data_IF_199322133153
#
_entry.id   IF_199322133153
#
_cell.length_a   1.000
_cell.length_b   1.000
_cell.length_c   1.000
_cell.angle_alpha   90.00
_cell.angle_beta   90.00
_cell.angle_gamma   90.00
#
_symmetry.space_group_name_H-M   'P 1'
#
loop_
_entity.id
_entity.type
_entity.pdbx_description
1 polymer ?
#
# COMPACT_ATOMS: atom_id res chain seq x y z
N UNK A 1 11.15 17.41 -2.51
CA UNK A 1 12.16 17.61 -1.90
C UNK A 1 12.12 18.21 -0.80
N UNK A 2 11.78 18.95 -0.64
CA UNK A 2 11.23 19.74 0.68
C UNK A 2 10.18 19.01 1.63
N UNK A 3 9.39 18.47 0.73
CA UNK A 3 8.01 17.83 1.24
C UNK A 3 8.58 16.71 1.96
N UNK A 4 9.57 15.50 1.29
CA UNK A 4 10.32 14.43 1.74
C UNK A 4 11.48 14.81 2.56
N UNK A 5 11.75 15.88 2.79
CA UNK A 5 12.63 16.14 3.50
C UNK A 5 12.31 16.45 4.95
N UNK A 6 10.59 16.58 5.11
CA UNK A 6 9.63 17.35 6.26
C UNK A 6 10.14 18.65 6.54
N UNK A 7 10.56 19.39 5.45
CA UNK A 7 10.49 20.83 5.66
C UNK A 7 9.25 21.64 5.00
N UNK A 8 7.79 22.25 5.65
CA UNK A 8 6.94 22.58 5.23
C UNK A 8 7.40 24.00 4.55
N UNK A 9 8.39 24.69 5.16
CA UNK A 9 8.70 25.95 4.92
C UNK A 9 8.96 26.35 3.66
N UNK A 10 10.41 25.36 3.57
CA UNK A 10 10.71 25.40 2.12
C UNK A 10 9.66 25.03 1.45
N UNK A 11 8.58 23.75 1.58
CA UNK A 11 8.09 23.39 0.58
C UNK A 11 7.04 24.60 0.33
N UNK A 12 6.32 25.51 1.12
CA UNK A 12 5.49 26.39 0.54
C UNK A 12 6.34 27.68 -0.29
N UNK A 13 7.29 27.94 0.11
CA UNK A 13 8.28 28.71 -0.60
C UNK A 13 8.26 28.40 -1.90
N UNK A 14 8.84 27.28 -2.05
CA UNK A 14 9.09 26.81 -3.63
C UNK A 14 8.15 26.34 -4.29
N UNK A 15 6.55 26.22 -3.71
CA UNK A 15 5.49 26.35 -4.11
C UNK A 15 4.97 27.49 -4.56
N UNK A 16 5.54 28.94 -3.78
CA UNK A 16 5.24 29.80 -4.37
C UNK A 16 5.68 30.24 -5.92
N UNK A 17 7.39 30.04 -5.47
CA UNK A 17 8.19 30.64 -6.38
C UNK A 17 7.66 29.81 -8.14
N UNK A 18 7.16 28.59 -7.72
CA UNK A 18 6.65 27.70 -9.12
C UNK A 18 5.61 28.36 -9.39
N UNK A 19 4.55 28.69 -8.84
CA UNK A 19 3.30 29.52 -9.20
C UNK A 19 3.87 30.75 -9.76
N UNK A 20 4.52 31.43 -9.09
CA UNK A 20 5.36 33.37 -9.45
C UNK A 20 5.54 32.82 -10.94
N UNK A 21 6.43 31.83 -11.14
CA UNK A 21 6.85 31.60 -12.75
C UNK A 21 6.15 31.07 -13.49
N UNK A 22 4.76 30.76 -13.27
CA UNK A 22 3.80 30.18 -14.32
C UNK A 22 3.78 28.75 -14.53
N UNK A 23 4.11 28.11 -13.88
CA UNK A 23 3.67 26.70 -13.17
C UNK A 23 2.73 26.30 -13.36
N UNK A 24 2.30 25.07 -14.65
CA UNK A 24 0.92 24.57 -14.15
C UNK A 24 0.47 23.99 -12.93
N UNK A 25 -1.03 24.44 -12.74
CA UNK A 25 -1.35 23.95 -11.40
C UNK A 25 -1.46 22.29 -11.31
N UNK A 26 -2.00 21.80 -12.63
CA UNK A 26 -2.03 20.55 -12.63
C UNK A 26 -0.80 19.64 -12.09
N UNK A 27 0.38 20.38 -12.98
CA UNK A 27 1.95 19.82 -13.34
C UNK A 27 2.05 19.92 -11.34
N UNK A 28 1.89 20.69 -10.90
CA UNK A 28 2.00 20.78 -9.12
C UNK A 28 1.91 19.54 -8.72
N UNK A 29 0.28 19.80 -8.43
CA UNK A 29 -0.40 18.84 -7.96
C UNK A 29 -0.02 17.54 -8.24
N UNK A 30 0.06 17.10 -9.20
CA UNK A 30 0.72 15.68 -9.53
C UNK A 30 1.97 15.25 -8.66
N UNK A 31 2.81 16.37 -9.15
CA UNK A 31 4.05 16.23 -8.03
C UNK A 31 3.41 15.89 -6.00
N UNK A 32 2.56 16.78 -6.23
CA UNK A 32 2.28 16.31 -4.60
C UNK A 32 1.74 14.76 -4.28
N UNK A 33 0.64 14.46 -5.42
CA UNK A 33 0.49 13.04 -5.34
C UNK A 33 1.38 11.81 -5.41
N UNK A 34 2.13 12.12 -5.80
CA UNK A 34 3.46 11.19 -6.26
C UNK A 34 4.32 10.87 -4.89
N UNK A 35 4.76 12.75 -4.51
CA UNK A 35 5.50 12.41 -2.91
C UNK A 35 4.41 11.74 -1.89
N UNK A 36 3.51 12.24 -2.18
CA UNK A 36 2.14 11.28 -1.02
C UNK A 36 2.06 10.02 -1.28
N UNK A 37 2.14 9.56 -2.36
CA UNK A 37 2.49 7.97 -2.33
C UNK A 37 3.83 7.39 -2.27
N UNK A 38 4.69 8.13 -2.56
CA UNK A 38 6.24 7.72 -2.52
C UNK A 38 7.01 8.05 -1.82
N UNK A 39 6.55 9.10 -0.46
CA UNK A 39 8.06 9.29 0.35
C UNK A 39 6.32 9.39 1.53
N UNK A 40 5.13 9.62 1.51
CA UNK A 40 4.50 9.58 2.87
C UNK A 40 4.01 7.61 3.05
N UNK A 41 3.50 7.53 1.79
CA UNK A 41 2.69 6.01 1.28
C UNK A 41 1.61 5.75 2.86
N UNK A 42 1.75 4.65 3.30
CA UNK A 42 1.21 3.76 4.60
C UNK A 42 1.46 4.58 5.63
N UNK A 43 2.81 5.22 5.53
CA UNK A 43 2.33 6.09 7.40
C UNK A 43 1.19 6.98 7.78
N UNK A 44 0.90 7.59 6.44
CA UNK A 44 -0.25 8.67 6.47
C UNK A 44 -1.00 8.36 5.23
N UNK A 45 -2.13 7.44 5.40
CA UNK A 45 -2.80 7.03 4.02
C UNK A 45 -3.50 8.38 3.96
N UNK A 46 -3.84 9.15 5.13
CA UNK A 46 -4.59 10.08 4.67
C UNK A 46 -3.57 11.13 3.11
N UNK A 47 -2.36 11.41 3.53
CA UNK A 47 -1.71 12.05 2.77
C UNK A 47 -1.99 12.21 1.23
N UNK A 48 -2.21 11.28 0.50
CA UNK A 48 -2.60 10.50 -1.14
C UNK A 48 -4.24 11.24 -1.18
N UNK A 49 -5.32 11.32 0.13
CA UNK A 49 -6.26 11.84 0.13
C UNK A 49 -6.43 13.23 -0.23
N UNK A 50 -5.70 14.12 0.76
CA UNK A 50 -5.64 14.97 0.81
C UNK A 50 -4.75 15.77 -0.30
N UNK A 51 -3.76 15.31 -1.14
CA UNK A 51 -3.54 15.74 -2.59
C UNK A 51 -4.17 15.65 -3.39
N UNK A 52 -5.08 14.81 -3.96
CA UNK A 52 -6.44 14.37 -4.74
C UNK A 52 -7.25 15.49 -4.27
N UNK A 53 -7.82 15.63 -3.46
CA UNK A 53 -8.56 16.47 -2.94
C UNK A 53 -8.03 18.13 -3.23
N UNK A 54 -6.75 18.08 -3.23
CA UNK A 54 -5.85 19.53 -3.59
C UNK A 54 -6.07 19.72 -4.76
N UNK A 55 -5.48 18.52 -5.71
CA UNK A 55 -5.43 18.83 -7.16
C UNK A 55 -7.24 19.12 -7.59
N UNK A 56 -7.91 17.96 -7.64
CA UNK A 56 -9.55 18.58 -7.71
C UNK A 56 -10.25 20.06 -7.36
N UNK A 57 -10.06 20.41 -6.34
CA UNK A 57 -10.20 21.37 -5.84
C UNK A 57 -9.40 23.17 -6.76
N UNK A 58 -8.20 22.91 -6.77
CA UNK A 58 -7.77 23.65 -6.92
C UNK A 58 -7.99 23.77 -8.24
N UNK A 59 -8.06 23.05 -9.39
CA UNK A 59 -8.45 22.89 -10.68
C UNK A 59 -10.23 23.58 -10.72
N UNK A 60 -10.83 23.27 -9.78
CA UNK A 60 -11.96 23.70 -9.62
C UNK A 60 -12.67 25.42 -9.61
N UNK A 61 -11.48 25.82 -8.17
CA UNK A 61 -10.99 27.53 -7.87
C UNK A 61 -10.63 28.72 -9.06
N UNK A 62 -9.78 27.49 -9.28
CA UNK A 62 -8.59 28.50 -9.96
C UNK A 62 -7.81 29.52 -9.50
N UNK A 63 -7.03 30.01 -10.02
CA UNK A 63 -6.16 31.04 -9.22
C UNK A 63 -6.82 32.61 -8.93
N UNK A 64 -6.53 33.31 -8.19
CA UNK A 64 -5.52 32.79 -7.06
C UNK A 64 -5.54 32.34 -6.10
N UNK A 65 -6.86 31.55 -6.10
CA UNK A 65 -7.35 31.06 -4.64
C UNK A 65 -6.88 29.65 -4.56
N UNK A 66 -6.69 29.01 -5.76
CA UNK A 66 -5.55 27.72 -5.76
C UNK A 66 -4.81 27.41 -5.18
N UNK A 67 -4.15 28.68 -4.77
CA UNK A 67 -2.70 28.72 -3.91
C UNK A 67 -2.52 28.52 -2.68
N UNK A 68 -3.99 28.93 -2.19
CA UNK A 68 -4.36 28.38 -0.91
C UNK A 68 -4.22 26.62 -0.48
N UNK A 69 -4.84 25.92 -1.34
CA UNK A 69 -5.74 24.57 -1.37
C UNK A 69 -4.21 24.06 -1.53
N UNK A 70 -3.47 24.57 -2.56
CA UNK A 70 -1.67 23.68 -2.68
C UNK A 70 -1.27 23.92 -1.46
N UNK A 71 -0.85 25.45 -1.28
CA UNK A 71 -0.22 25.27 0.33
C UNK A 71 -0.41 24.76 1.69
N UNK A 72 -1.47 24.81 1.62
CA UNK A 72 -2.38 23.48 2.32
C UNK A 72 -1.76 22.06 2.23
N UNK A 73 -2.02 21.12 1.24
CA UNK A 73 -1.57 20.20 0.61
C UNK A 73 -0.26 19.91 0.89
N UNK A 74 0.98 20.62 0.34
CA UNK A 74 2.03 20.38 0.49
C UNK A 74 2.93 20.95 1.99
N UNK A 75 1.99 21.77 2.75
CA UNK A 75 2.24 21.76 4.37
C UNK A 75 2.14 19.83 4.91
N UNK A 76 0.75 19.79 4.41
CA UNK A 76 0.09 18.72 5.33
C UNK A 76 1.23 17.27 4.63
N UNK A 77 1.51 17.30 3.80
CA UNK A 77 2.54 16.56 3.22
C UNK A 77 4.16 16.81 3.96
N UNK A 78 4.59 17.58 3.59
CA UNK A 78 5.70 17.82 4.46
C UNK A 78 5.73 17.39 6.11
N UNK A 79 4.74 17.99 6.98
CA UNK A 79 4.53 17.33 8.37
C UNK A 79 4.36 15.68 8.36
N UNK A 80 4.01 15.21 7.08
CA UNK A 80 2.98 13.84 7.39
C UNK A 80 4.62 12.82 7.94
N UNK A 81 4.46 11.79 8.90
CA UNK A 81 5.62 10.84 8.25
C UNK A 81 5.88 10.08 7.26
N UNK A 82 7.03 9.97 7.22
CA UNK A 82 7.28 9.71 5.86
C UNK A 82 7.68 7.94 5.99
N UNK A 83 7.57 7.75 4.80
CA UNK A 83 7.60 6.36 4.57
C UNK A 83 7.60 5.37 2.76
N UNK A 84 8.62 4.80 2.49
CA UNK A 84 9.20 4.54 0.85
C UNK A 84 8.46 2.79 0.87
N UNK A 85 8.12 2.64 2.07
CA UNK A 85 8.15 0.54 2.09
C UNK A 85 7.33 0.03 0.84
N UNK A 86 5.88 1.06 0.47
CA UNK A 86 5.32 0.93 -0.75
C UNK A 86 6.43 0.62 -2.23
N UNK A 87 6.95 1.81 -2.48
CA UNK A 87 7.86 2.04 -3.64
C UNK A 87 8.76 0.85 -2.98
N UNK A 88 9.72 0.64 -2.12
CA UNK A 88 10.29 -0.53 -2.08
C UNK A 88 9.69 -1.89 -2.65
N UNK A 89 8.50 -2.10 -1.93
CA UNK A 89 7.59 -3.47 -2.34
C UNK A 89 7.41 -3.42 -4.07
N UNK A 90 6.86 -2.81 -4.34
CA UNK A 90 6.69 -2.80 -5.91
C UNK A 90 7.91 -2.29 -6.78
N UNK A 91 9.30 -1.98 -6.63
CA UNK A 91 10.19 -2.10 -7.23
C UNK A 91 11.17 -3.61 -7.04
N UNK A 92 10.59 -4.40 -5.83
CA UNK A 92 11.58 -5.46 -5.79
C UNK A 92 10.46 -6.39 -6.11
N UNK A 93 9.12 -6.38 -6.27
CA UNK A 93 8.47 -7.46 -7.12
C UNK A 93 8.37 -6.89 -8.61
N UNK A 94 8.61 -5.76 -9.30
CA UNK A 94 8.89 -6.02 -10.22
C UNK A 94 10.30 -5.98 -11.01
N UNK A 95 11.71 -6.08 -10.16
CA UNK A 95 12.28 -6.82 -10.48
C UNK A 95 12.43 -8.54 -9.96
N UNK A 96 12.02 -8.66 -9.26
CA UNK A 96 11.26 -10.23 -9.30
C UNK A 96 10.77 -11.21 -10.45
N UNK A 97 9.95 -9.98 -10.78
CA UNK A 97 8.80 -10.64 -12.57
C UNK A 97 9.44 -10.53 -13.22
N UNK A 98 10.91 -9.45 -13.77
CA UNK A 98 11.91 -9.57 -15.01
C UNK A 98 12.97 -10.53 -14.56
N UNK A 99 13.40 -11.11 -13.72
CA UNK A 99 14.23 -12.20 -13.45
C UNK A 99 13.27 -13.74 -13.46
N UNK A 100 11.93 -13.32 -13.13
CA UNK A 100 11.69 -14.93 -13.03
C UNK A 100 10.42 -15.26 -14.49
N UNK A 101 10.07 -14.20 -14.85
CA UNK A 101 8.85 -14.55 -15.60
C UNK A 101 7.39 -14.18 -15.43
N UNK A 102 6.87 -15.23 -16.09
CA UNK A 102 5.36 -15.47 -15.69
C UNK A 102 4.83 -16.69 -14.95
N UNK A 103 5.34 -16.72 -13.56
CA UNK A 103 5.52 -18.17 -12.72
C UNK A 103 3.99 -18.47 -12.65
N UNK A 104 3.59 -20.07 -12.43
CA UNK A 104 2.66 -19.92 -12.25
C UNK A 104 1.34 -19.80 -10.56
N UNK A 105 0.32 -19.37 -10.88
CA UNK A 105 -0.48 -19.14 -9.45
C UNK A 105 -1.20 -20.39 -9.01
N UNK A 106 -0.67 -20.85 -7.57
CA UNK A 106 -1.10 -21.60 -6.61
C UNK A 106 -2.68 -22.66 -6.96
N UNK A 107 -2.43 -23.20 -7.33
CA UNK A 107 -3.77 -24.45 -7.92
C UNK A 107 -4.78 -24.05 -7.16
N UNK A 108 -4.90 -23.60 -5.55
CA UNK A 108 -6.14 -23.52 -4.98
C UNK A 108 -6.51 -21.88 -5.22
N UNK A 109 -5.75 -21.05 -5.84
CA UNK A 109 -6.36 -19.81 -6.11
C UNK A 109 -6.77 -19.37 -7.32
N UNK A 110 -6.40 -20.35 -8.16
CA UNK A 110 -6.95 -20.36 -9.52
C UNK A 110 -8.35 -20.54 -9.86
N UNK A 111 -9.35 -19.86 -10.59
CA UNK A 111 -10.85 -19.35 -10.38
C UNK A 111 -11.59 -21.06 -10.68
N UNK A 112 -12.81 -20.75 -10.00
CA UNK A 112 -12.76 -22.85 -10.05
C UNK A 112 -14.42 -22.27 -10.83
N UNK A 113 -14.89 -21.23 -11.18
CA UNK A 113 -16.02 -21.28 -11.79
C UNK A 113 -16.41 -21.14 -13.14
N UNK A 114 -15.61 -21.40 -13.90
CA UNK A 114 -15.35 -22.09 -15.45
C UNK A 114 -15.81 -23.62 -15.57
N UNK A 115 -16.21 -24.09 -16.56
CA UNK A 115 -16.88 -25.45 -17.23
C UNK A 115 -15.03 -26.25 -17.19
N UNK A 116 -14.95 -26.83 -16.46
CA UNK A 116 -13.30 -27.86 -16.81
C UNK A 116 -12.41 -27.51 -15.74
N UNK A 117 -12.62 -26.54 -14.83
CA UNK A 117 -12.13 -25.84 -13.39
C UNK A 117 -11.99 -27.08 -12.92
N UNK A 118 -12.79 -28.25 -12.25
CA UNK A 118 -12.54 -28.93 -11.14
C UNK A 118 -11.97 -30.48 -11.71
N UNK A 119 -11.60 -30.40 -13.51
CA UNK A 119 -11.02 -31.62 -13.94
C UNK A 119 -9.17 -31.29 -13.98
N UNK A 120 -9.07 -29.69 -13.90
CA UNK A 120 -7.70 -29.05 -13.33
C UNK A 120 -7.47 -28.99 -11.95
N UNK A 121 -8.19 -29.01 -11.57
CA UNK A 121 -7.97 -29.06 -9.89
C UNK A 121 -8.41 -27.56 -9.40
N UNK A 122 -8.39 -26.53 -9.77
CA UNK A 122 -8.51 -25.18 -9.55
C UNK A 122 -9.49 -24.88 -8.47
N UNK A 123 -9.22 -24.42 -7.84
CA UNK A 123 -9.56 -23.68 -6.20
C UNK A 123 -9.35 -25.16 -5.73
N UNK A 124 -9.03 -26.24 -6.03
CA UNK A 124 -8.99 -27.32 -4.66
C UNK A 124 -8.54 -26.82 -3.58
N UNK A 125 -9.23 -27.03 -2.45
CA UNK A 125 -7.96 -27.12 -0.79
C UNK A 125 -7.83 -25.70 -0.80
N UNK A 126 -8.51 -24.62 -1.12
CA UNK A 126 -8.32 -23.27 -0.66
C UNK A 126 -9.12 -22.82 0.39
N UNK A 127 -8.64 -22.14 1.35
CA UNK A 127 -9.15 -21.74 2.41
C UNK A 127 -9.70 -20.49 2.58
N UNK A 128 -10.87 -20.37 2.52
CA UNK A 128 -11.69 -18.74 2.87
C UNK A 128 -10.95 -18.26 4.24
N UNK A 129 -10.69 -17.55 3.90
CA UNK A 129 -9.81 -16.65 5.04
C UNK A 129 -11.08 -16.30 6.36
N UNK A 130 -12.31 -15.67 5.83
CA UNK A 130 -13.55 -15.39 6.34
C UNK A 130 -13.97 -16.64 7.32
N UNK A 131 -13.97 -18.20 7.32
CA UNK A 131 -14.25 -18.78 7.90
C UNK A 131 -13.34 -19.16 9.08
N UNK A 132 -12.25 -18.11 9.07
CA UNK A 132 -10.84 -18.11 10.28
C UNK A 132 -10.97 -17.14 11.42
N UNK A 133 -10.37 -17.44 12.21
CA UNK A 133 -10.55 -16.43 13.32
C UNK A 133 -9.72 -15.18 12.75
N UNK A 134 -9.81 -13.85 13.04
CA UNK A 134 -9.48 -12.81 12.51
C UNK A 134 -9.48 -12.92 11.10
N UNK A 135 -10.50 -13.55 10.48
CA UNK A 135 -10.30 -13.58 9.23
C UNK A 135 -8.99 -13.80 7.99
N UNK A 136 -8.15 -14.52 8.99
CA UNK A 136 -6.98 -15.10 8.18
C UNK A 136 -6.88 -16.29 8.72
N UNK A 137 -5.93 -16.77 7.81
CA UNK A 137 -5.52 -18.75 7.47
C UNK A 137 -4.59 -18.62 6.83
N UNK A 138 -3.65 -19.59 7.16
CA UNK A 138 -2.08 -19.62 6.63
C UNK A 138 -1.92 -20.42 5.46
N UNK A 139 -2.04 -19.90 4.57
CA UNK A 139 -1.96 -20.65 3.12
C UNK A 139 -0.96 -19.94 2.63
N UNK A 140 -0.42 -20.68 1.19
CA UNK A 140 0.54 -20.23 0.09
C UNK A 140 -0.35 -19.36 -0.71
N UNK A 141 0.08 -18.08 -0.71
CA UNK A 141 -0.25 -17.24 -1.98
C UNK A 141 0.64 -16.90 -3.02
N UNK A 142 1.66 -16.83 -3.09
CA UNK A 142 2.48 -16.74 -3.91
C UNK A 142 3.19 -17.60 -4.30
N UNK A 143 3.48 -17.91 -5.79
CA UNK A 143 3.75 -18.91 -6.40
C UNK A 143 4.85 -19.57 -5.42
N UNK A 144 4.93 -21.17 -5.64
CA UNK A 144 5.86 -21.85 -5.10
C UNK A 144 7.27 -21.60 -4.79
N UNK A 145 7.80 -20.86 -5.66
CA UNK A 145 9.20 -20.69 -6.12
C UNK A 145 9.47 -19.48 -5.96
N UNK A 146 8.38 -18.36 -4.95
CA UNK A 146 8.67 -17.41 -4.27
C UNK A 146 8.26 -17.66 -2.75
N UNK A 147 8.05 -18.82 -2.03
CA UNK A 147 7.62 -19.18 -1.21
C UNK A 147 8.69 -18.13 0.42
N UNK A 148 8.03 -17.71 0.90
CA UNK A 148 9.01 -17.11 2.06
C UNK A 148 9.30 -15.94 1.42
N UNK A 149 8.53 -15.18 0.12
CA UNK A 149 9.31 -14.34 0.31
C UNK A 149 8.30 -12.74 0.87
N UNK A 150 8.80 -11.70 1.17
CA UNK A 150 8.39 -10.60 1.62
C UNK A 150 8.58 -9.79 0.38
N UNK A 151 7.58 -8.88 0.26
CA UNK A 151 7.92 -7.63 -0.64
C UNK A 151 7.51 -6.22 0.32
N UNK A 152 6.56 -6.09 0.81
CA UNK A 152 5.70 -5.19 1.92
C UNK A 152 6.35 -5.42 3.38
N UNK A 153 7.30 -4.34 3.16
CA UNK A 153 7.76 -4.22 4.59
C UNK A 153 7.84 -3.10 5.75
N UNK A 154 5.97 -3.00 6.14
CA UNK A 154 5.92 -1.35 7.12
C UNK A 154 7.31 -0.92 7.65
N UNK A 155 7.45 -0.16 7.91
CA UNK A 155 7.95 1.13 8.30
C UNK A 155 8.20 1.06 10.12
N UNK A 156 8.63 1.64 10.48
CA UNK A 156 8.50 2.39 12.15
C UNK A 156 7.93 3.58 12.43
N UNK A 157 6.84 4.14 11.52
CA UNK A 157 6.87 5.27 11.55
C UNK A 157 5.41 5.67 11.46
N UNK A 158 4.36 6.19 11.96
CA UNK A 158 2.81 6.74 11.44
C UNK A 158 1.93 6.03 11.43
N UNK A 159 1.38 5.42 10.67
CA UNK A 159 0.01 4.26 10.51
C UNK A 159 1.11 2.99 10.45
N UNK A 160 1.85 2.73 10.12
CA UNK A 160 2.82 1.77 9.35
C UNK A 160 2.99 0.78 10.94
N UNK A 161 3.10 1.55 12.19
CA UNK A 161 3.37 0.80 13.21
C UNK A 161 1.72 -0.29 13.19
N UNK A 162 1.00 0.43 13.50
CA UNK A 162 -0.50 -0.32 13.02
C UNK A 162 -0.25 -1.26 12.40
N UNK A 163 -0.22 -1.64 11.14
CA UNK A 163 0.03 -2.61 10.24
C UNK A 163 0.40 -3.34 10.46
N UNK A 164 1.89 -3.08 11.10
CA UNK A 164 3.34 -4.19 12.14
C UNK A 164 2.27 -4.94 12.40
N UNK A 165 1.86 -4.05 13.67
CA UNK A 165 1.35 -4.54 15.02
C UNK A 165 0.21 -5.84 14.63
N UNK A 166 -1.27 -5.41 13.90
CA UNK A 166 -1.80 -6.05 13.33
C UNK A 166 -1.56 -7.54 12.87
N UNK A 167 -0.36 -7.44 11.54
CA UNK A 167 -0.10 -8.65 10.74
C UNK A 167 0.85 -9.44 11.74
N UNK A 168 1.49 -8.37 12.66
CA UNK A 168 1.88 -9.89 13.89
C UNK A 168 1.27 -10.39 14.41
N UNK A 169 0.05 -9.96 14.90
CA UNK A 169 -0.96 -10.51 15.86
C UNK A 169 -1.67 -11.64 15.01
N UNK A 170 -2.06 -11.37 14.28
CA UNK A 170 -2.95 -12.18 13.11
C UNK A 170 -2.17 -13.62 13.17
N UNK A 171 -0.95 -13.29 12.86
CA UNK A 171 0.29 -14.62 12.09
C UNK A 171 0.26 -15.23 13.69
N UNK A 172 0.62 -14.54 15.04
CA UNK A 172 1.24 -15.05 16.16
C UNK A 172 -0.46 -15.99 16.62
N UNK A 173 -1.16 -15.48 16.58
CA UNK A 173 -2.71 -16.22 16.36
C UNK A 173 -2.85 -17.48 15.65
N UNK A 174 -2.84 -17.73 14.47
CA UNK A 174 -2.98 -18.55 13.55
C UNK A 174 -2.15 -19.76 13.57
N UNK A 175 -0.79 -19.55 13.87
CA UNK A 175 0.27 -19.86 14.73
C UNK A 175 -0.22 -20.72 15.60
N UNK A 176 -0.59 -20.32 16.88
CA UNK A 176 -0.78 -21.60 18.35
C UNK A 176 -2.61 -22.19 17.97
N UNK A 177 -3.29 -21.11 17.06
CA UNK A 177 -4.63 -22.31 16.91
C UNK A 177 -3.81 -23.38 15.83
N UNK A 178 -2.76 -23.69 14.96
CA UNK A 178 -2.44 -24.45 13.80
C UNK A 178 -1.48 -25.69 15.22
N UNK A 179 -1.12 -25.33 16.15
CA UNK A 179 -0.48 -26.25 17.58
C UNK A 179 -1.56 -26.80 18.20
N UNK A 180 -2.81 -26.97 18.61
CA UNK A 180 -3.71 -27.40 19.42
C UNK A 180 -3.26 -28.80 18.76
N UNK A 181 -3.32 -30.06 19.20
CA UNK A 181 -4.08 -31.06 18.57
C UNK A 181 -5.71 -30.87 19.07
N UNK A 182 -6.37 -32.04 17.96
CA UNK A 182 -7.53 -32.01 17.74
C UNK A 182 -7.61 -32.71 18.78
N UNK A 183 -7.52 -32.60 20.22
CA UNK A 183 -8.39 -33.93 21.23
C UNK A 183 -9.72 -33.45 21.24
N UNK A 184 -10.49 -34.10 20.72
CA UNK A 184 -11.52 -34.42 20.99
C UNK A 184 -12.92 -34.77 19.86
N UNK A 185 -12.03 -35.64 19.33
CA UNK A 185 -13.34 -36.69 18.22
C UNK A 185 -13.24 -37.98 19.00
N UNK A 186 -13.32 -38.80 19.75
CA UNK A 186 -13.59 -39.90 20.13
C UNK A 186 -14.86 -39.99 21.44
N UNK A 187 -15.87 -39.96 21.60
CA UNK A 187 -16.91 -40.49 21.93
C UNK A 187 -18.35 -40.42 21.29
#
# INVERSE_FOLDING_TARGET
KSMRGSDPDAAVYYLARMLYAGESVTFIARRMMICASEDVGNADPTALQVAVSASLAAERVGMPEAQIILAQAAAYIACAPKSNAAVNAIASAMKTVEETGNLAIPVHLQDAHYKGAAKLGHGKDYKYAHDYPNHYVRQQYLPYELSGREFYQPGGMGYEVKIKEHMQRIRREAAKTEQKPQDGAEQ
#
